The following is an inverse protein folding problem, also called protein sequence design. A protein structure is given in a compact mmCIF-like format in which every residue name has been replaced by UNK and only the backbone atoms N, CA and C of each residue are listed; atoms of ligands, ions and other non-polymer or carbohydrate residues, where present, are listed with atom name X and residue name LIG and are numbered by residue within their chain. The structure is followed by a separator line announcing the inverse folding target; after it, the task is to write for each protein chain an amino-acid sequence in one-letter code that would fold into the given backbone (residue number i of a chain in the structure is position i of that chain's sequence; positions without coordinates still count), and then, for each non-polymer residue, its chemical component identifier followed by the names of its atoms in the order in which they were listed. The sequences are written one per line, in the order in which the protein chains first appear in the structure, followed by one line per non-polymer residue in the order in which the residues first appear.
data_IF_098329035475
#
_entry.id   IF_098329035475
#
_cell.length_a   1.000
_cell.length_b   1.000
_cell.length_c   1.000
_cell.angle_alpha   90.00
_cell.angle_beta   90.00
_cell.angle_gamma   90.00
#
_symmetry.space_group_name_H-M   'P 1'
#
loop_
_entity.id
_entity.type
_entity.pdbx_description
1 polymer ?
#
# COMPACT_ATOMS: atom_id res chain seq x y z
N UNK A 1 -14.16 20.97 3.33
CA UNK A 1 -13.42 20.24 4.77
C UNK A 1 -13.53 18.97 4.28
N UNK A 2 -14.10 18.20 3.92
CA UNK A 2 -14.41 16.50 3.72
C UNK A 2 -13.35 16.14 2.58
N UNK A 3 -13.06 16.94 1.42
CA UNK A 3 -11.77 16.47 0.53
C UNK A 3 -10.76 16.36 1.38
N UNK A 4 -10.18 17.54 1.88
CA UNK A 4 -9.02 17.63 2.56
C UNK A 4 -8.68 16.41 3.65
N UNK A 5 -9.78 16.05 4.25
CA UNK A 5 -9.73 14.87 5.58
C UNK A 5 -9.49 13.53 4.46
N UNK A 6 -9.77 13.83 3.53
CA UNK A 6 -9.51 12.21 3.33
C UNK A 6 -8.20 12.51 2.15
N UNK A 7 -8.31 13.54 1.87
CA UNK A 7 -6.26 14.01 1.24
C UNK A 7 -5.49 13.36 2.37
N UNK A 8 -5.21 13.70 3.47
CA UNK A 8 -4.49 14.05 4.99
C UNK A 8 -4.55 12.39 5.15
N UNK A 9 -5.85 11.45 5.12
CA UNK A 9 -5.74 9.92 5.34
C UNK A 9 -4.91 9.01 4.23
N UNK A 10 -5.21 9.75 3.11
CA UNK A 10 -4.48 9.45 1.63
C UNK A 10 -3.13 10.01 1.98
N UNK A 11 -2.58 11.05 2.42
CA UNK A 11 -1.17 11.08 2.64
C UNK A 11 -0.39 10.20 3.36
N UNK A 12 -1.59 10.01 4.77
CA UNK A 12 -0.61 9.47 5.94
C UNK A 12 -0.21 8.12 5.51
N UNK A 13 -1.67 7.64 4.55
CA UNK A 13 -1.44 6.06 4.12
C UNK A 13 -0.01 6.15 3.39
N UNK A 14 0.41 6.74 2.43
CA UNK A 14 1.54 6.91 1.83
C UNK A 14 2.82 7.25 2.12
N UNK A 15 2.97 7.88 3.71
CA UNK A 15 3.91 7.75 4.75
C UNK A 15 4.07 7.15 4.95
N UNK A 16 3.21 6.81 5.93
CA UNK A 16 3.68 4.98 7.02
C UNK A 16 3.69 3.63 5.55
N UNK A 17 3.04 3.63 4.51
CA UNK A 17 3.09 2.70 3.63
C UNK A 17 5.30 2.79 3.20
N UNK A 18 5.13 3.92 2.97
CA UNK A 18 6.55 4.54 2.79
C UNK A 18 7.74 3.65 3.62
N UNK A 19 7.52 4.63 4.95
CA UNK A 19 8.42 4.19 6.05
C UNK A 19 8.44 2.68 6.35
N UNK A 20 7.56 2.03 6.39
CA UNK A 20 6.95 0.27 6.41
C UNK A 20 7.74 -0.40 5.10
N UNK A 21 7.57 -0.09 4.06
CA UNK A 21 8.29 -0.65 2.78
C UNK A 21 9.55 -0.47 2.80
N UNK A 22 10.06 0.63 3.29
CA UNK A 22 11.30 1.15 3.79
C UNK A 22 12.30 0.03 4.23
N UNK A 23 11.80 -0.31 5.64
CA UNK A 23 12.38 -0.74 6.72
C UNK A 23 12.16 -2.23 6.00
N UNK A 24 11.24 -2.84 5.41
CA UNK A 24 11.29 -3.98 4.79
C UNK A 24 11.89 -4.96 3.86
N UNK A 25 12.22 -3.13 2.61
CA UNK A 25 13.68 -3.39 1.79
C UNK A 25 14.48 -3.56 2.62
N UNK A 26 15.18 -2.96 3.55
CA UNK A 26 16.63 -2.99 4.07
C UNK A 26 17.08 -4.58 4.42
N UNK A 27 15.85 -5.69 4.61
CA UNK A 27 16.25 -6.92 4.54
C UNK A 27 17.11 -7.14 3.16
N UNK A 28 17.04 -6.82 2.38
CA UNK A 28 18.11 -7.06 0.96
C UNK A 28 18.88 -7.67 1.65
N UNK A 29 19.50 -6.28 2.43
CA UNK A 29 21.05 -6.15 2.84
C UNK A 29 21.78 -7.23 4.23
N UNK A 30 20.83 -8.08 4.87
CA UNK A 30 20.66 -9.33 5.45
C UNK A 30 20.02 -10.39 4.96
N UNK A 31 19.51 -10.88 4.45
CA UNK A 31 18.95 -11.88 4.09
C UNK A 31 18.23 -11.72 2.57
N UNK A 32 18.67 -12.26 1.16
CA UNK A 32 17.46 -12.18 0.14
C UNK A 32 16.53 -12.67 -0.07
N UNK A 33 16.10 -14.06 0.93
CA UNK A 33 15.41 -15.04 1.39
C UNK A 33 14.09 -14.01 2.04
N UNK A 34 14.71 -13.63 3.12
CA UNK A 34 13.78 -12.66 3.90
C UNK A 34 13.00 -11.04 3.01
N UNK A 35 14.00 -10.70 2.03
CA UNK A 35 13.36 -9.57 1.28
C UNK A 35 12.12 -10.20 0.62
N UNK A 36 12.74 -11.27 -0.15
CA UNK A 36 11.61 -11.80 -1.08
C UNK A 36 10.34 -12.22 -0.31
N UNK A 37 10.21 -13.28 0.72
CA UNK A 37 9.07 -12.85 1.55
C UNK A 37 8.16 -11.56 1.82
N UNK A 38 9.63 -10.50 2.14
CA UNK A 38 8.84 -9.21 2.56
C UNK A 38 8.10 -8.91 1.32
N UNK A 39 8.80 -8.83 0.51
CA UNK A 39 8.28 -8.77 -0.54
C UNK A 39 7.10 -9.18 -1.34
N UNK A 40 7.20 -10.07 -1.49
CA UNK A 40 5.87 -11.64 -1.96
C UNK A 40 4.80 -11.11 -0.90
N UNK A 41 5.37 -11.25 0.06
CA UNK A 41 3.80 -11.71 1.39
C UNK A 41 3.25 -10.07 2.00
N UNK A 42 4.69 -9.81 2.48
CA UNK A 42 4.25 -8.68 4.10
C UNK A 42 3.61 -7.12 3.01
N UNK A 43 4.31 -7.23 2.14
CA UNK A 43 4.19 -5.43 1.72
C UNK A 43 3.20 -5.53 1.02
N UNK A 44 2.27 -6.78 0.00
CA UNK A 44 0.96 -6.81 -0.53
C UNK A 44 -0.07 -6.82 0.68
N UNK A 45 0.05 -7.82 1.49
CA UNK A 45 -0.86 -7.53 3.15
C UNK A 45 -0.96 -6.24 3.00
N UNK A 46 -0.03 -5.56 4.18
CA UNK A 46 0.22 -4.29 4.52
C UNK A 46 -0.51 -3.42 3.41
N UNK A 47 -0.23 -3.09 1.93
CA UNK A 47 -0.95 -2.63 1.35
C UNK A 47 -2.49 -2.83 0.54
N UNK A 48 -3.21 -4.67 1.24
CA UNK A 48 -4.18 -4.16 1.22
C UNK A 48 -5.02 -4.03 2.53
N UNK A 49 -4.88 -3.92 3.36
CA UNK A 49 -5.00 -3.78 4.81
C UNK A 49 -5.58 -1.68 4.71
N UNK A 50 -4.30 -1.20 4.33
CA UNK A 50 -4.07 0.12 4.40
C UNK A 50 -5.16 0.63 3.45
N UNK A 51 -5.21 0.09 1.82
CA UNK A 51 -6.29 0.79 1.09
C UNK A 51 -7.46 0.31 1.53
N UNK A 52 -7.66 -0.75 2.31
CA UNK A 52 -9.27 -1.49 2.82
C UNK A 52 -9.40 0.19 3.88
N UNK A 53 -8.64 0.60 4.85
CA UNK A 53 -8.84 1.49 6.22
C UNK A 53 -8.79 3.05 5.57
N UNK A 54 -8.08 2.81 4.75
CA UNK A 54 -8.49 4.38 3.54
C UNK A 54 -9.57 4.73 3.38
N UNK A 55 -9.72 3.49 2.04
CA UNK A 55 -11.02 3.69 1.14
C UNK A 55 -12.47 3.75 2.53
N UNK A 56 -12.71 3.15 3.71
CA UNK A 56 -13.42 3.59 5.00
C UNK A 56 -13.59 4.44 5.38
N UNK A 57 -12.26 5.34 4.93
CA UNK A 57 -12.41 6.42 5.62
C UNK A 57 -12.69 7.89 5.09
N UNK A 58 -13.22 6.93 4.21
CA UNK A 58 -14.11 7.76 2.50
C UNK A 58 -13.22 8.37 1.33
N UNK A 59 -12.19 7.87 1.36
CA UNK A 59 -11.40 8.24 0.25
C UNK A 59 -11.54 7.77 -1.31
N UNK A 60 -11.24 8.38 -2.28
CA UNK A 60 -11.62 7.72 -3.19
C UNK A 60 -10.85 6.64 -3.78
N UNK A 61 -11.81 4.99 -3.95
CA UNK A 61 -11.51 3.86 -4.22
C UNK A 61 -10.34 3.97 -4.85
N UNK A 62 -9.91 4.75 -5.92
CA UNK A 62 -9.11 5.10 -6.93
C UNK A 62 -7.67 5.42 -6.74
N UNK A 63 -7.38 6.75 -5.61
CA UNK A 63 -6.38 6.87 -4.92
C UNK A 63 -5.95 6.00 -3.60
N UNK A 64 -7.08 5.21 -2.94
CA UNK A 64 -6.35 4.37 -2.20
C UNK A 64 -6.08 3.12 -2.72
N UNK A 65 -5.75 2.99 -3.40
CA UNK A 65 -5.11 1.56 -4.02
C UNK A 65 -3.52 2.06 -4.98
N UNK A 66 -3.57 3.32 -5.30
CA UNK A 66 -2.47 3.68 -5.91
C UNK A 66 -1.09 3.53 -4.81
N UNK A 67 -1.11 3.96 -3.38
CA UNK A 67 -0.37 4.25 -2.58
C UNK A 67 0.47 3.23 -2.17
N UNK A 68 -0.38 2.26 -1.74
CA UNK A 68 1.24 0.73 -1.60
C UNK A 68 1.66 0.34 -2.29
N UNK A 69 1.73 -0.03 -4.27
CA UNK A 69 2.35 0.17 -4.68
C UNK A 69 3.57 0.94 -5.20
N UNK A 70 3.07 2.16 -5.52
CA UNK A 70 4.18 3.08 -5.64
C UNK A 70 5.42 3.02 -4.22
N UNK A 71 4.51 3.18 -2.90
CA UNK A 71 5.42 3.38 -2.03
C UNK A 71 6.62 2.39 -1.76
N UNK A 72 6.24 0.96 -2.39
CA UNK A 72 6.56 -0.63 -2.69
C UNK A 72 7.78 -0.23 -3.65
N UNK A 73 7.74 0.39 -4.86
CA UNK A 73 8.58 0.38 -5.44
C UNK A 73 9.79 1.88 -5.29
N UNK A 74 9.38 2.89 -4.96
CA UNK A 74 10.10 3.67 -4.30
C UNK A 74 10.76 3.72 -3.29
N UNK A 75 10.09 2.86 -1.83
CA UNK A 75 11.31 2.34 -1.28
C UNK A 75 12.52 1.58 -1.51
N UNK A 76 12.35 0.72 -3.01
CA UNK A 76 13.15 0.27 -3.29
C UNK A 76 14.29 1.10 -3.74
N UNK A 77 13.93 1.77 -4.74
CA UNK A 77 14.95 3.04 -5.30
C UNK A 77 15.49 3.49 -3.88
N UNK A 78 14.42 3.89 -3.26
CA UNK A 78 15.28 4.52 -2.08
C UNK A 78 16.70 3.75 -1.52
N UNK A 79 16.45 2.80 -0.71
CA UNK A 79 17.19 1.86 -0.21
C UNK A 79 18.57 1.25 -1.47
N UNK A 80 18.36 1.08 -2.73
CA UNK A 80 19.33 0.43 -3.41
C UNK A 80 19.89 1.43 -4.32
N UNK A 81 19.43 2.40 -4.73
CA UNK A 81 19.42 3.52 -5.55
C UNK A 81 19.29 2.99 -7.09
N UNK A 82 18.79 1.77 -7.42
CA UNK A 82 17.97 1.39 -8.50
C UNK A 82 16.26 0.88 -8.69
N UNK A 83 16.15 0.65 -10.14
CA UNK A 83 15.04 0.67 -10.04
C UNK A 83 14.76 -1.38 -9.26
N UNK A 84 13.78 -2.51 -8.49
CA UNK A 84 14.03 -3.04 -8.69
C UNK A 84 13.81 -4.25 -10.20
N UNK A 85 14.20 -5.59 -9.85
CA UNK A 85 14.70 -6.48 -10.72
C UNK A 85 13.32 -6.91 -11.26
N UNK A 86 12.26 -6.95 -10.33
CA UNK A 86 11.27 -7.52 -10.89
C UNK A 86 9.96 -6.62 -10.39
N UNK A 87 9.01 -6.53 -11.42
CA UNK A 87 7.58 -5.56 -11.29
C UNK A 87 6.88 -6.62 -10.48
N UNK A 88 6.70 -8.19 -10.59
CA UNK A 88 5.91 -8.84 -10.08
C UNK A 88 5.44 -8.22 -8.58
N UNK A 89 6.45 -8.33 -7.56
CA UNK A 89 5.96 -7.66 -6.16
C UNK A 89 4.89 -6.50 -6.16
N UNK A 90 5.32 -5.34 -6.54
CA UNK A 90 4.44 -3.77 -6.91
C UNK A 90 3.01 -4.74 -7.46
N UNK A 91 3.16 -4.99 -8.87
CA UNK A 91 1.88 -5.54 -9.27
C UNK A 91 0.68 -6.61 -8.20
N UNK A 92 1.33 -7.38 -7.66
CA UNK A 92 0.61 -8.17 -6.46
C UNK A 92 0.17 -7.67 -5.78
N UNK A 93 0.92 -6.54 -5.22
CA UNK A 93 0.48 -5.25 -4.22
C UNK A 93 -0.32 -4.81 -4.88
N UNK A 94 -0.75 -4.06 -6.16
CA UNK A 94 -1.08 -3.07 -6.43
C UNK A 94 -2.82 -3.88 -6.80
N UNK A 95 -2.66 -5.67 -7.24
CA UNK A 95 -3.81 -6.09 -7.48
C UNK A 95 -4.35 -6.23 -5.74
N UNK A 96 -3.85 -6.53 -4.88
CA UNK A 96 -4.57 -6.64 -3.13
C UNK A 96 -4.81 -5.34 -2.55
N UNK A 97 -3.99 -4.28 -3.30
CA UNK A 97 -4.59 -3.19 -2.71
C UNK A 97 -5.93 -2.90 -3.27
N UNK A 98 -6.41 -2.87 -4.50
CA UNK A 98 -7.49 -2.75 -5.55
C UNK A 98 -8.39 -3.44 -4.63
N UNK A 99 -8.13 -4.67 -4.04
CA UNK A 99 -9.21 -5.89 -3.88
C UNK A 99 -9.64 -4.85 -2.32
N UNK A 100 -8.30 -4.70 -1.54
CA UNK A 100 -8.67 -3.80 0.02
C UNK A 100 -9.81 -2.42 0.21
N UNK A 101 -9.29 -1.86 -0.97
CA UNK A 101 -9.75 -0.50 -1.46
C UNK A 101 -11.51 -0.94 -1.89
N UNK A 102 -11.54 -1.67 -2.65
CA UNK A 102 -13.14 -2.50 -3.04
C UNK A 102 -13.83 -2.70 -1.82
N UNK A 103 -13.09 -3.38 -1.44
CA UNK A 103 -13.87 -3.76 0.27
C UNK A 103 -13.91 -2.89 1.02
N UNK A 104 -13.22 -1.86 1.07
CA UNK A 104 -13.30 -0.94 2.16
C UNK A 104 -14.70 0.06 1.47
N UNK A 105 -14.95 0.22 0.24
CA UNK A 105 -15.94 0.65 -0.45
C UNK A 105 -17.29 0.23 -0.16
N UNK A 106 -17.03 -1.04 -0.30
CA UNK A 106 -18.84 -2.22 -0.05
C UNK A 106 -19.20 -2.01 1.24
N UNK A 107 -17.91 -1.95 2.19
CA UNK A 107 -18.38 -2.13 3.85
C UNK A 107 -19.02 -0.36 3.97
N UNK A 108 -18.74 0.84 3.75
CA UNK A 108 -19.18 2.08 3.21
C UNK A 108 -20.35 1.55 3.10
N UNK A 109 -20.73 1.32 2.08
CA UNK A 109 -22.03 1.20 1.61
C UNK A 109 -22.82 0.98 2.18
N UNK A 110 -22.58 -0.36 2.59
CA UNK A 110 -23.75 -1.17 4.03
C UNK A 110 -23.33 -0.61 5.44
N UNK A 111 -22.87 0.05 5.58
CA UNK A 111 -23.10 0.77 6.71
C UNK A 111 -23.79 2.00 6.55
N UNK A 112 -23.90 2.88 5.81
CA UNK A 112 -25.02 3.84 4.79
C UNK A 112 -26.50 3.37 4.99
N UNK A 113 -26.58 2.24 4.18
CA UNK A 113 -28.17 1.59 4.26
C UNK A 113 -27.80 1.14 5.51
N UNK A 114 -27.81 1.27 7.22
CA UNK A 114 -28.47 1.08 7.76
C UNK A 114 -28.74 1.77 8.99
#
# INVERSE_FOLDING_TARGET
MRFLKGFLWWLAQAAASLAVCTLLTLLIWLDGTLYAVASWAAMPVIGLFTAYFVARRGVNNYLAWIAPPVCLYAAHLIVTGYAPNSVGPALFTAFLSIVGAAAGLVQNGRTANK
#
